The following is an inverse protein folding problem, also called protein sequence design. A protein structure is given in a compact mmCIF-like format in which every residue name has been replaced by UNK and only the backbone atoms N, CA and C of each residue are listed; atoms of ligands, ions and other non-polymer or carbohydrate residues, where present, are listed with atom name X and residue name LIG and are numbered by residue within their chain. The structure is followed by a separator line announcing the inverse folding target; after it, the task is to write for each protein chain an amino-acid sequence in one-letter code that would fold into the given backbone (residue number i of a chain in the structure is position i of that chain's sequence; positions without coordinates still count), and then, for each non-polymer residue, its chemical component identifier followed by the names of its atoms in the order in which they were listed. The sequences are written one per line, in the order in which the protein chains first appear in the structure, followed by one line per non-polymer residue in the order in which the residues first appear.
data_IF_055253662232
#
_entry.id   IF_055253662232
#
_cell.length_a   1.000
_cell.length_b   1.000
_cell.length_c   1.000
_cell.angle_alpha   90.00
_cell.angle_beta   90.00
_cell.angle_gamma   90.00
#
_symmetry.space_group_name_H-M   'P 1'
#
loop_
_entity.id
_entity.type
_entity.pdbx_description
1 polymer ?
#
# COMPACT_ATOMS: atom_id res chain seq x y z
N UNK A 1 16.70 -5.04 -24.98
CA UNK A 1 15.67 -5.08 -24.43
C UNK A 1 15.50 -3.45 -23.73
N UNK A 2 14.72 -2.29 -24.83
CA UNK A 2 14.85 -0.88 -25.10
C UNK A 2 14.23 -0.56 -24.08
N UNK A 3 14.72 -0.21 -23.07
CA UNK A 3 13.78 0.77 -21.93
C UNK A 3 14.37 2.42 -23.09
N UNK A 4 12.79 3.04 -22.64
CA UNK A 4 12.72 3.97 -23.66
C UNK A 4 13.66 5.29 -22.73
N UNK A 5 14.55 6.14 -23.30
CA UNK A 5 15.07 7.13 -22.97
C UNK A 5 14.54 8.15 -21.89
N UNK A 6 13.17 8.37 -21.75
CA UNK A 6 12.09 8.89 -20.69
C UNK A 6 11.99 7.95 -19.38
N UNK A 7 11.75 6.54 -19.84
CA UNK A 7 12.16 5.79 -18.65
C UNK A 7 13.40 5.97 -18.00
N UNK A 8 14.59 5.42 -18.75
CA UNK A 8 15.57 5.76 -17.91
C UNK A 8 15.89 6.92 -17.30
N UNK A 9 15.82 8.19 -17.43
CA UNK A 9 16.02 9.29 -16.63
C UNK A 9 14.48 9.45 -15.74
N UNK A 10 13.43 8.89 -15.35
CA UNK A 10 11.95 9.00 -15.00
C UNK A 10 12.89 7.86 -13.53
N UNK A 11 12.84 6.68 -14.03
CA UNK A 11 13.81 5.82 -12.73
C UNK A 11 14.76 6.31 -11.96
N UNK A 12 16.16 6.92 -12.84
CA UNK A 12 16.86 7.17 -12.15
C UNK A 12 16.70 9.72 -11.36
N UNK A 13 15.65 9.76 -11.34
CA UNK A 13 15.02 10.91 -10.77
C UNK A 13 13.67 10.16 -9.94
N UNK A 14 13.60 9.21 -9.86
CA UNK A 14 12.50 9.07 -8.44
C UNK A 14 12.65 9.23 -7.46
N UNK A 15 12.65 10.29 -6.99
CA UNK A 15 12.88 10.87 -5.84
C UNK A 15 11.74 10.15 -4.68
N UNK A 16 10.99 9.83 -5.40
CA UNK A 16 9.55 9.46 -4.52
C UNK A 16 9.42 7.83 -4.76
N UNK A 17 10.64 6.81 -5.36
CA UNK A 17 10.52 5.65 -5.60
C UNK A 17 10.25 4.23 -4.10
N UNK A 18 11.06 4.93 -3.05
CA UNK A 18 10.86 4.65 -1.70
C UNK A 18 9.39 4.20 -1.20
N UNK A 19 8.82 5.88 -1.26
CA UNK A 19 7.69 6.31 -1.17
C UNK A 19 6.49 5.30 -1.81
N UNK A 20 6.75 5.44 -3.46
CA UNK A 20 5.52 4.46 -3.90
C UNK A 20 6.21 2.73 -3.48
N UNK A 21 6.86 2.54 -3.07
CA UNK A 21 7.41 1.02 -2.81
C UNK A 21 6.64 0.84 -1.46
N UNK A 22 7.19 1.55 -0.37
CA UNK A 22 6.38 1.29 1.07
C UNK A 22 4.51 1.88 0.74
N UNK A 23 4.11 2.67 -0.05
CA UNK A 23 2.70 2.50 -0.19
C UNK A 23 2.16 1.17 -1.02
N UNK A 24 2.63 0.80 -2.10
CA UNK A 24 2.30 -0.78 -2.41
C UNK A 24 2.40 -2.08 -1.32
N UNK A 25 3.93 -1.59 -0.31
CA UNK A 25 4.00 -2.63 0.50
C UNK A 25 2.63 -2.79 1.34
N UNK A 26 2.03 -1.48 1.65
CA UNK A 26 0.99 -1.54 2.47
C UNK A 26 -0.79 -1.75 2.06
N UNK A 27 -0.46 -1.48 0.88
CA UNK A 27 -2.00 -1.59 0.25
C UNK A 27 -1.70 -3.43 -0.06
N UNK A 28 -0.69 -3.86 -0.68
CA UNK A 28 -0.65 -5.42 -0.72
C UNK A 28 -1.07 -6.07 0.92
N UNK A 29 -0.49 -5.28 2.12
CA UNK A 29 -1.12 -5.80 3.63
C UNK A 29 -2.34 -6.04 3.71
N UNK A 30 -2.86 -4.85 3.72
CA UNK A 30 -4.28 -4.50 3.85
C UNK A 30 -4.92 -5.68 2.69
N UNK A 31 -5.06 -5.89 1.08
CA UNK A 31 -5.31 -6.94 0.31
C UNK A 31 -5.68 -8.07 1.10
N UNK A 32 -4.09 -8.96 1.70
CA UNK A 32 -3.78 -9.87 2.34
C UNK A 32 -4.59 -10.16 3.45
N UNK A 33 -5.25 -9.28 4.48
CA UNK A 33 -5.97 -9.07 5.35
C UNK A 33 -7.21 -9.24 5.22
N UNK A 34 -8.06 -8.24 3.77
CA UNK A 34 -8.83 -8.42 3.10
C UNK A 34 -9.30 -10.34 2.78
N UNK A 35 -8.25 -10.94 2.23
CA UNK A 35 -8.24 -12.30 1.11
C UNK A 35 -8.29 -13.40 2.73
N UNK A 36 -7.44 -13.03 3.60
CA UNK A 36 -7.02 -14.18 4.26
C UNK A 36 -8.56 -14.29 5.67
N UNK A 37 -9.45 -13.38 6.08
CA UNK A 37 -10.33 -13.79 6.49
C UNK A 37 -12.23 -13.30 5.92
N UNK A 38 -11.91 -13.62 4.26
CA UNK A 38 -12.89 -14.02 3.43
C UNK A 38 -14.52 -13.26 4.17
N UNK A 39 -14.13 -12.29 5.03
CA UNK A 39 -15.20 -11.31 4.89
C UNK A 39 -14.86 -9.94 5.31
N UNK A 40 -15.69 -9.39 5.25
CA UNK A 40 -15.17 -7.73 4.82
C UNK A 40 -14.82 -7.22 6.39
N UNK A 41 -13.84 -7.43 6.53
CA UNK A 41 -12.90 -6.77 8.33
C UNK A 41 -13.53 -5.35 8.39
N UNK A 42 -14.00 -5.19 9.46
CA UNK A 42 -13.99 -3.24 9.40
C UNK A 42 -12.94 -2.76 9.73
N UNK A 43 -12.89 -1.07 9.49
CA UNK A 43 -11.57 -0.54 9.50
C UNK A 43 -11.26 -0.48 10.88
N UNK A 44 -11.59 -0.83 12.38
CA UNK A 44 -11.28 -1.22 13.83
C UNK A 44 -10.32 -2.22 13.77
N UNK A 45 -10.88 -3.87 12.88
CA UNK A 45 -10.17 -4.48 13.11
C UNK A 45 -9.03 -4.49 12.21
N UNK A 46 -9.16 -3.87 11.06
CA UNK A 46 -8.27 -3.85 10.09
C UNK A 46 -7.05 -2.89 10.35
N UNK A 47 -7.63 -1.99 11.37
CA UNK A 47 -6.46 -0.81 12.17
C UNK A 47 -5.62 -1.77 13.29
N UNK A 48 -6.26 -2.64 14.11
CA UNK A 48 -5.90 -3.92 15.22
C UNK A 48 -4.41 -4.50 14.18
N UNK A 49 -4.95 -4.93 13.14
CA UNK A 49 -4.12 -6.11 12.64
C UNK A 49 -2.88 -4.67 11.84
N UNK A 50 -2.83 -3.73 11.31
CA UNK A 50 -1.93 -2.86 10.95
C UNK A 50 -0.68 -2.26 12.23
N UNK A 51 -1.60 -2.13 13.46
CA UNK A 51 -0.65 -1.81 14.80
C UNK A 51 0.05 -2.81 15.46
N UNK A 52 -0.79 -4.57 15.06
CA UNK A 52 0.52 -5.57 14.72
C UNK A 52 1.49 -5.72 14.21
N UNK A 53 1.27 -4.96 12.69
CA UNK A 53 2.44 -4.96 11.66
C UNK A 53 3.50 -3.98 12.05
N UNK A 54 2.94 -2.62 13.17
CA UNK A 54 3.81 -1.92 13.52
C UNK A 54 3.61 -0.39 12.73
N UNK A 55 2.17 -0.59 11.67
CA UNK A 55 1.77 0.67 11.15
C UNK A 55 0.56 1.14 11.30
N UNK A 56 0.48 2.74 11.56
CA UNK A 56 -0.46 3.17 12.16
C UNK A 56 -1.31 3.80 11.08
N UNK A 57 -2.22 3.87 10.77
CA UNK A 57 -3.34 3.62 8.91
C UNK A 57 -4.37 5.16 10.13
N UNK A 58 -4.82 5.45 9.27
CA UNK A 58 -6.38 6.80 9.54
C UNK A 58 -7.07 5.61 8.93
N UNK A 59 -8.49 6.22 9.31
CA UNK A 59 -9.70 5.20 8.74
C UNK A 59 -9.80 5.74 7.76
N UNK A 60 -9.63 7.11 7.62
CA UNK A 60 -9.46 7.54 6.22
C UNK A 60 -8.65 7.05 4.92
N UNK A 61 -7.42 6.88 5.40
CA UNK A 61 -6.60 6.27 4.77
C UNK A 61 -7.00 4.36 4.75
N UNK A 62 -7.61 4.11 5.42
CA UNK A 62 -8.10 2.67 4.73
C UNK A 62 -8.74 2.77 3.96
N UNK A 63 -9.97 3.59 3.82
CA UNK A 63 -10.88 3.78 2.68
C UNK A 63 -10.15 3.93 1.54
N UNK A 64 -9.45 4.98 1.39
CA UNK A 64 -9.27 5.32 0.47
C UNK A 64 -8.43 4.22 -0.65
N UNK A 65 -7.15 3.49 0.26
CA UNK A 65 -6.72 2.58 0.00
C UNK A 65 -7.40 1.45 -0.43
N UNK A 66 -8.72 0.86 -0.12
CA UNK A 66 -10.19 0.41 -0.86
C UNK A 66 -10.28 0.26 -2.01
N UNK A 67 -10.50 2.25 -2.18
CA UNK A 67 -10.97 2.70 -3.27
C UNK A 67 -10.52 2.66 -4.10
N UNK A 68 -8.94 2.97 -4.45
CA UNK A 68 -7.95 3.00 -5.67
C UNK A 68 -7.23 1.53 -5.56
#
# INVERSE_FOLDING_TARGET
MGISPNAYYNDRKDRKGGYKKQKEYIKNKILQIYQEYSGNPGYGMMRFYLLRAKRRLSNITLLKYRQE
#
